data_IF_903308024555
#
_entry.id   IF_903308024555
#
_cell.length_a   1.000
_cell.length_b   1.000
_cell.length_c   1.000
_cell.angle_alpha   90.00
_cell.angle_beta   90.00
_cell.angle_gamma   90.00
#
_symmetry.space_group_name_H-M   'P 1'
#
loop_
_entity.id
_entity.type
_entity.pdbx_description
1 polymer ?
#
# COMPACT_ATOMS: atom_id res chain seq x y z
N UNK A 1 29.82 38.16 -10.67
CA UNK A 1 30.98 37.06 -10.35
C UNK A 1 30.14 36.13 -11.02
N UNK A 2 30.06 35.10 -11.94
CA UNK A 2 29.20 33.88 -12.20
C UNK A 2 29.75 32.98 -10.85
N UNK A 3 28.57 31.96 -10.66
CA UNK A 3 28.89 31.47 -9.56
C UNK A 3 29.32 30.10 -10.37
N UNK A 4 30.57 29.86 -9.59
CA UNK A 4 30.90 28.43 -9.70
C UNK A 4 30.10 27.18 -9.73
N UNK A 5 30.32 26.42 -11.48
CA UNK A 5 29.64 25.42 -11.58
C UNK A 5 30.66 24.48 -10.47
N UNK A 6 29.27 24.06 -9.37
CA UNK A 6 29.24 22.84 -8.55
C UNK A 6 30.29 21.72 -9.53
N UNK A 7 31.33 21.13 -9.98
CA UNK A 7 31.33 19.81 -10.89
C UNK A 7 31.02 18.56 -9.76
N UNK A 8 29.64 18.04 -10.16
CA UNK A 8 28.69 17.12 -9.34
C UNK A 8 30.04 15.99 -9.92
N UNK A 9 29.98 15.25 -9.11
CA UNK A 9 30.93 13.69 -9.44
C UNK A 9 29.92 12.92 -9.79
N UNK A 10 30.34 12.34 -10.89
CA UNK A 10 29.64 11.38 -11.90
C UNK A 10 29.39 10.24 -10.77
N UNK A 11 28.58 9.28 -10.97
CA UNK A 11 28.75 7.64 -10.52
C UNK A 11 27.86 6.82 -10.97
N UNK A 12 28.15 6.33 -12.28
CA UNK A 12 27.86 5.29 -12.87
C UNK A 12 27.22 4.20 -13.16
N UNK A 13 27.72 3.70 -11.68
CA UNK A 13 27.52 2.02 -10.44
C UNK A 13 26.44 2.54 -9.79
N UNK A 14 26.01 3.66 -9.43
CA UNK A 14 24.63 4.69 -8.95
C UNK A 14 23.90 4.49 -9.63
N UNK A 15 24.03 5.37 -11.08
CA UNK A 15 23.40 5.55 -12.10
C UNK A 15 22.61 4.32 -12.49
N UNK A 16 23.77 2.99 -12.62
CA UNK A 16 23.08 1.77 -13.18
C UNK A 16 22.42 1.03 -12.08
N UNK A 17 22.13 1.36 -10.86
CA UNK A 17 21.44 0.65 -10.01
C UNK A 17 20.36 1.22 -9.31
N UNK A 18 19.87 2.22 -10.00
CA UNK A 18 19.23 3.03 -10.28
C UNK A 18 18.23 2.92 -11.12
N UNK A 19 18.82 2.66 -12.81
CA UNK A 19 17.71 2.09 -13.57
C UNK A 19 17.47 1.09 -13.57
N UNK A 20 18.48 -0.13 -12.72
CA UNK A 20 17.95 -1.64 -12.23
C UNK A 20 16.54 -1.62 -11.87
N UNK A 21 16.60 -0.55 -10.47
CA UNK A 21 15.62 -0.52 -9.48
C UNK A 21 14.49 0.42 -10.17
N UNK A 22 14.38 0.29 -11.59
CA UNK A 22 13.38 0.80 -12.63
C UNK A 22 12.96 2.46 -12.48
N UNK A 23 13.93 3.32 -11.63
CA UNK A 23 13.48 5.07 -11.18
C UNK A 23 14.11 5.40 -12.83
N UNK A 24 13.29 7.01 -12.41
CA UNK A 24 13.33 7.56 -13.97
C UNK A 24 14.51 8.59 -14.02
N UNK A 25 14.69 8.87 -15.05
CA UNK A 25 16.04 9.75 -15.51
C UNK A 25 15.73 11.11 -14.63
N UNK A 26 14.72 11.66 -13.90
CA UNK A 26 15.33 13.00 -13.56
C UNK A 26 15.88 12.59 -11.81
N UNK A 27 15.26 11.43 -11.68
CA UNK A 27 16.02 10.98 -9.81
C UNK A 27 17.18 10.38 -10.24
N UNK A 28 17.49 9.89 -10.93
CA UNK A 28 18.83 9.11 -11.89
C UNK A 28 19.93 10.60 -12.04
N UNK A 29 19.47 11.45 -12.55
CA UNK A 29 20.79 12.46 -13.06
C UNK A 29 20.88 13.43 -12.27
N UNK A 30 19.78 13.21 -10.43
CA UNK A 30 19.80 14.23 -9.23
C UNK A 30 20.94 13.57 -8.92
N UNK A 31 20.60 12.21 -8.91
CA UNK A 31 21.64 12.04 -7.29
C UNK A 31 22.91 11.41 -8.04
N UNK A 32 23.39 10.89 -9.36
CA UNK A 32 24.61 10.21 -10.07
C UNK A 32 24.98 11.12 -10.78
N UNK A 33 24.54 12.48 -10.91
CA UNK A 33 25.27 13.32 -11.82
C UNK A 33 25.29 12.97 -13.05
N UNK A 34 24.80 11.82 -13.69
CA UNK A 34 24.55 11.48 -15.00
C UNK A 34 23.96 12.03 -15.90
N UNK A 35 24.12 12.46 -16.70
CA UNK A 35 23.35 12.95 -18.12
C UNK A 35 22.84 12.30 -18.76
N UNK A 36 21.34 12.84 -18.76
CA UNK A 36 19.69 11.75 -19.86
C UNK A 36 20.27 10.96 -20.93
N UNK A 37 21.51 11.66 -21.47
CA UNK A 37 22.21 10.97 -23.16
C UNK A 37 22.87 9.61 -22.09
N UNK A 38 23.77 10.07 -21.50
CA UNK A 38 23.50 8.74 -21.05
C UNK A 38 22.94 7.70 -20.17
N UNK A 39 22.19 7.97 -18.99
CA UNK A 39 21.14 7.03 -18.59
C UNK A 39 20.12 6.35 -20.04
N UNK A 40 19.68 7.27 -20.98
CA UNK A 40 19.23 6.30 -21.79
C UNK A 40 20.57 5.12 -23.06
N UNK A 41 21.39 5.32 -22.93
CA UNK A 41 22.99 4.55 -23.02
C UNK A 41 22.76 3.62 -22.33
N UNK A 42 23.08 3.92 -20.76
CA UNK A 42 22.92 2.79 -20.04
C UNK A 42 21.88 1.83 -19.90
N UNK A 43 20.83 2.25 -20.36
CA UNK A 43 19.42 1.81 -20.44
C UNK A 43 19.54 0.40 -21.18
N UNK A 44 19.66 0.87 -22.15
CA UNK A 44 19.97 0.23 -23.59
C UNK A 44 21.29 -0.88 -23.27
N UNK A 45 22.32 -0.75 -22.80
CA UNK A 45 23.49 -1.58 -22.22
C UNK A 45 23.01 -2.34 -20.82
N UNK A 46 21.96 -2.14 -20.28
CA UNK A 46 21.69 -2.89 -18.87
C UNK A 46 20.33 -3.83 -19.84
N UNK A 47 19.98 -3.79 -20.70
CA UNK A 47 19.06 -4.46 -21.43
C UNK A 47 17.43 -3.88 -20.57
N UNK A 48 17.57 -3.00 -19.98
CA UNK A 48 16.38 -1.75 -19.19
C UNK A 48 15.77 -1.08 -20.29
N UNK A 49 14.84 -1.56 -20.80
CA UNK A 49 13.86 -1.03 -21.45
C UNK A 49 12.58 -0.05 -20.69
N UNK A 50 12.84 0.80 -20.61
CA UNK A 50 11.61 1.50 -20.05
C UNK A 50 10.14 1.82 -20.72
N UNK A 51 9.14 1.91 -19.74
CA UNK A 51 7.86 1.97 -20.38
C UNK A 51 7.89 3.38 -19.73
N UNK A 52 6.85 3.64 -19.79
CA UNK A 52 5.95 5.47 -20.09
C UNK A 52 7.24 6.12 -18.46
N UNK A 53 8.45 6.09 -19.13
CA UNK A 53 9.43 7.93 -17.93
C UNK A 53 8.61 8.96 -18.42
N UNK A 54 7.44 9.29 -19.25
CA UNK A 54 6.92 10.97 -19.67
C UNK A 54 6.37 11.42 -18.39
N UNK A 55 6.74 12.89 -18.27
CA UNK A 55 5.36 13.08 -16.91
C UNK A 55 6.55 13.33 -16.06
N UNK A 56 5.87 14.28 -15.37
CA UNK A 56 6.88 15.34 -13.58
C UNK A 56 6.17 14.25 -12.95
N UNK A 57 7.52 13.71 -11.60
CA UNK A 57 7.29 13.51 -10.40
C UNK A 57 5.74 13.88 -9.68
N UNK A 58 5.17 13.06 -9.20
CA UNK A 58 4.08 13.28 -7.94
C UNK A 58 4.39 14.25 -6.92
N UNK A 59 3.72 15.54 -6.65
CA UNK A 59 4.30 16.32 -5.33
C UNK A 59 4.15 15.35 -4.70
N UNK A 60 4.47 15.53 -3.08
CA UNK A 60 4.33 14.16 -2.17
C UNK A 60 2.82 15.09 -1.25
N UNK A 61 2.46 16.27 -1.32
CA UNK A 61 1.10 16.53 -0.91
C UNK A 61 -0.03 15.67 -1.90
N UNK A 62 0.20 15.60 -2.92
CA UNK A 62 -0.68 14.55 -3.68
C UNK A 62 -0.71 13.33 -3.45
N UNK A 63 0.83 12.92 -2.97
CA UNK A 63 1.07 11.49 -2.82
C UNK A 63 0.09 11.47 -0.64
N UNK A 64 0.27 12.23 -0.36
CA UNK A 64 -0.34 12.06 1.12
C UNK A 64 -1.85 11.95 0.87
N UNK A 65 -2.35 12.86 0.05
CA UNK A 65 -3.80 13.47 0.25
C UNK A 65 -4.64 11.92 0.02
N UNK A 66 -4.51 11.13 -0.99
CA UNK A 66 -4.69 9.79 -0.75
C UNK A 66 -4.23 9.05 -0.21
N UNK A 67 -5.67 8.55 0.88
CA UNK A 67 -5.54 8.17 2.38
C UNK A 67 -4.62 6.42 2.02
N UNK A 68 -4.80 5.97 1.21
CA UNK A 68 -3.93 4.59 0.61
C UNK A 68 -2.72 4.79 0.61
N UNK A 69 -2.03 6.21 -0.41
CA UNK A 69 -1.16 6.17 -0.80
C UNK A 69 -0.32 6.73 0.40
N UNK A 70 -1.07 7.64 1.55
CA UNK A 70 -0.39 8.00 2.88
C UNK A 70 -0.39 6.81 3.93
N UNK A 71 -0.99 5.58 4.02
CA UNK A 71 -0.32 3.87 4.43
C UNK A 71 0.65 3.92 4.05
N UNK A 72 0.78 3.88 3.17
CA UNK A 72 1.82 2.86 1.84
C UNK A 72 3.41 3.61 2.08
N UNK A 73 2.81 5.33 2.14
CA UNK A 73 4.13 6.06 2.17
C UNK A 73 4.93 6.00 3.54
N UNK A 74 3.82 5.76 4.88
CA UNK A 74 4.05 5.20 6.23
C UNK A 74 5.33 4.66 5.99
N UNK A 75 4.48 3.01 5.76
CA UNK A 75 4.57 1.66 5.50
C UNK A 75 6.45 1.88 4.93
N UNK A 76 6.56 2.14 3.90
CA UNK A 76 7.79 2.44 3.17
C UNK A 76 8.35 2.93 3.96
N UNK A 77 8.39 4.42 4.80
CA UNK A 77 9.29 5.18 5.43
C UNK A 77 9.67 4.54 6.91
N UNK A 78 8.58 3.46 7.09
CA UNK A 78 9.33 2.17 8.22
C UNK A 78 10.09 2.09 8.31
N UNK A 79 10.04 1.42 6.66
CA UNK A 79 11.13 0.06 6.14
C UNK A 79 12.34 0.93 5.93
N UNK A 80 12.21 1.99 5.48
CA UNK A 80 13.64 2.98 5.42
C UNK A 80 14.15 2.82 6.54
N UNK A 81 13.25 4.00 7.59
CA UNK A 81 14.46 3.79 8.91
C UNK A 81 14.41 2.68 9.72
N UNK A 82 14.00 1.45 9.84
CA UNK A 82 14.15 0.40 10.15
C UNK A 82 16.20 0.20 9.77
N UNK A 83 15.83 0.28 7.98
CA UNK A 83 17.57 -0.60 7.75
C UNK A 83 18.58 0.96 8.24
N UNK A 84 17.93 2.21 8.00
CA UNK A 84 18.67 3.40 8.09
C UNK A 84 18.81 3.31 9.64
N UNK A 85 20.06 2.98 10.15
CA UNK A 85 19.86 3.56 11.79
C UNK A 85 19.77 4.99 12.30
N UNK A 86 20.41 5.79 10.89
CA UNK A 86 19.99 7.64 11.45
C UNK A 86 18.99 8.23 10.47
N UNK A 87 18.73 8.92 11.10
CA UNK A 87 17.70 9.87 10.74
C UNK A 87 18.39 10.47 9.53
N UNK A 88 17.41 10.62 7.93
CA UNK A 88 17.83 10.57 7.13
C UNK A 88 18.23 12.39 7.10
N UNK A 89 17.80 13.00 7.79
CA UNK A 89 18.02 14.94 7.96
C UNK A 89 19.61 14.87 8.27
N UNK A 90 20.09 14.22 8.86
CA UNK A 90 21.80 13.84 9.48
C UNK A 90 22.78 13.84 8.34
N UNK A 91 22.25 12.79 7.26
CA UNK A 91 23.51 12.04 6.59
C UNK A 91 22.81 11.86 5.59
N UNK A 92 22.00 13.10 4.52
CA UNK A 92 21.32 12.96 3.72
C UNK A 92 20.42 11.84 2.83
N UNK A 93 19.93 11.92 1.79
CA UNK A 93 19.09 11.05 1.10
C UNK A 93 20.52 9.59 0.77
N UNK A 94 20.39 8.32 1.05
CA UNK A 94 21.18 7.34 0.65
C UNK A 94 20.32 6.44 0.01
N UNK A 95 20.58 6.40 -1.15
CA UNK A 95 19.71 6.03 -2.61
C UNK A 95 20.25 4.24 -2.38
N UNK A 96 21.11 4.11 -2.24
CA UNK A 96 20.90 2.38 -1.67
C UNK A 96 20.08 1.83 -0.59
N UNK A 97 20.48 2.64 0.45
CA UNK A 97 19.13 2.07 1.36
C UNK A 97 17.86 2.47 0.89
N UNK A 98 17.72 3.45 -0.05
CA UNK A 98 16.21 3.44 -0.20
C UNK A 98 15.46 2.38 -1.32
N UNK A 99 16.57 2.30 -2.21
CA UNK A 99 16.29 0.83 -2.84
C UNK A 99 16.18 -0.63 -1.92
N UNK A 100 16.76 -0.75 -0.97
CA UNK A 100 16.56 -2.06 0.07
C UNK A 100 15.42 -1.77 0.58
N UNK A 101 15.25 -0.53 0.96
CA UNK A 101 14.29 -0.45 1.94
C UNK A 101 12.72 -0.42 0.61
N UNK A 102 12.59 -0.32 -0.27
CA UNK A 102 11.91 -0.22 -1.81
C UNK A 102 11.47 -2.03 -1.65
N UNK A 103 13.02 -2.44 -2.13
CA UNK A 103 12.83 -4.38 -1.87
C UNK A 103 11.83 -4.43 -0.63
N UNK A 104 12.19 -4.12 0.65
CA UNK A 104 12.04 -4.57 2.05
C UNK A 104 10.29 -4.86 1.63
N UNK A 105 9.74 -3.39 1.70
CA UNK A 105 8.59 -3.20 0.94
C UNK A 105 7.24 -3.75 0.22
N UNK A 106 8.08 -4.12 -1.02
CA UNK A 106 7.64 -4.69 -1.58
C UNK A 106 7.46 -6.43 -1.60
N UNK A 107 8.85 -6.64 -0.41
CA UNK A 107 8.50 -8.41 -0.10
C UNK A 107 7.43 -8.54 1.21
N UNK A 108 7.41 -6.90 1.72
CA UNK A 108 5.78 -7.00 2.94
C UNK A 108 4.61 -7.58 2.02
N UNK A 109 4.29 -6.35 0.75
CA UNK A 109 3.34 -6.68 -0.09
C UNK A 109 3.10 -8.07 -0.51
N UNK A 110 4.05 -8.58 -1.21
CA UNK A 110 4.21 -9.63 -1.49
C UNK A 110 3.86 -10.80 -0.68
N UNK A 111 3.97 -10.63 0.63
CA UNK A 111 3.86 -11.52 1.62
C UNK A 111 2.19 -11.30 2.36
N UNK A 112 1.58 -9.94 2.60
CA UNK A 112 0.08 -9.56 2.49
C UNK A 112 -0.54 -10.26 0.98
N UNK A 113 -0.15 -10.28 -0.07
CA UNK A 113 -1.12 -10.52 -1.10
C UNK A 113 -1.30 -12.10 -0.79
N UNK A 114 -0.28 -12.89 -0.48
CA UNK A 114 -0.89 -14.45 -0.42
C UNK A 114 -1.73 -14.49 0.72
N UNK A 115 -1.99 -13.36 1.53
CA UNK A 115 -3.00 -13.31 2.50
C UNK A 115 -4.41 -13.09 2.06
N UNK A 116 -4.26 -12.45 0.52
CA UNK A 116 -5.76 -12.30 0.31
C UNK A 116 -6.20 -10.69 0.34
N UNK A 117 -4.98 -9.71 0.57
CA UNK A 117 -5.63 -8.01 0.65
C UNK A 117 -4.69 -7.89 -0.53
N UNK A 118 -5.53 -7.29 -1.55
CA UNK A 118 -5.63 -6.91 -3.01
C UNK A 118 -5.62 -5.54 -2.39
N UNK A 119 -4.47 -5.02 -2.48
CA UNK A 119 -4.21 -3.80 -2.43
C UNK A 119 -3.46 -2.87 -3.37
N UNK A 120 -4.77 -2.39 -4.38
CA UNK A 120 -4.27 -2.14 -6.03
C UNK A 120 -3.74 -1.01 -6.20
N UNK A 121 -2.91 -0.04 -4.95
CA UNK A 121 -1.94 0.73 -5.08
C UNK A 121 -0.82 0.94 -4.43
N UNK A 122 0.68 -0.25 -5.36
CA UNK A 122 1.72 0.17 -4.70
C UNK A 122 2.25 1.40 -4.63
N UNK A 123 3.07 2.07 -4.08
CA UNK A 123 4.38 3.18 -4.53
C UNK A 123 5.10 2.82 -5.02
N UNK A 124 5.23 3.63 -6.23
CA UNK A 124 6.34 3.55 -7.20
C UNK A 124 7.85 4.13 -6.68
N UNK A 125 8.95 3.37 -6.84
CA UNK A 125 10.13 3.66 -6.23
C UNK A 125 10.54 5.60 -6.58
N UNK A 126 9.77 5.88 -7.50
CA UNK A 126 10.15 7.26 -7.46
C UNK A 126 9.22 8.21 -6.93
N UNK A 127 8.27 7.62 -6.52
CA UNK A 127 7.39 8.15 -5.18
C UNK A 127 7.87 8.10 -3.65
N UNK A 128 8.58 7.16 -3.44
CA UNK A 128 9.39 6.65 -2.53
C UNK A 128 10.61 7.69 -2.35
N UNK A 129 10.81 7.84 -3.54
CA UNK A 129 12.14 8.93 -3.91
C UNK A 129 11.75 10.41 -3.30
N UNK A 130 10.28 10.85 -3.85
CA UNK A 130 9.93 12.50 -3.51
C UNK A 130 9.84 11.78 -2.22
N UNK A 131 9.45 10.96 -1.19
CA UNK A 131 8.95 11.22 -0.03
C UNK A 131 9.98 11.16 0.56
N UNK A 132 11.27 10.58 0.39
CA UNK A 132 12.56 10.65 1.20
C UNK A 132 12.73 12.06 1.08
N UNK A 133 13.22 12.69 -0.26
CA UNK A 133 13.42 13.73 -0.63
C UNK A 133 12.47 15.11 0.25
N UNK A 134 11.82 15.06 0.24
CA UNK A 134 10.61 16.22 1.62
C UNK A 134 10.94 15.81 2.50
N UNK A 135 11.18 14.52 3.38
CA UNK A 135 11.30 14.06 4.56
C UNK A 135 12.70 15.37 4.72
N UNK A 136 13.78 14.92 4.09
CA UNK A 136 14.80 15.84 4.11
C UNK A 136 15.16 16.84 3.97
N UNK A 137 13.91 17.27 3.23
CA UNK A 137 13.46 18.60 2.91
C UNK A 137 12.64 19.13 4.21
N UNK A 138 12.29 18.54 5.26
CA UNK A 138 11.58 19.10 6.20
C UNK A 138 9.87 19.02 6.11
N UNK A 139 9.57 18.66 4.96
CA UNK A 139 8.43 19.22 4.12
C UNK A 139 7.01 18.21 4.60
N UNK A 140 7.62 17.22 5.37
CA UNK A 140 6.97 16.24 5.58
C UNK A 140 7.82 15.40 6.90
N UNK A 141 6.70 15.33 7.97
CA UNK A 141 7.01 14.71 9.71
C UNK A 141 6.28 13.47 9.99
N UNK A 142 6.69 12.89 10.67
CA UNK A 142 6.56 11.51 11.62
C UNK A 142 5.55 12.34 12.74
N UNK A 143 4.36 11.68 13.24
CA UNK A 143 3.39 11.76 13.75
C UNK A 143 3.08 10.21 14.63
N UNK A 144 2.69 10.39 15.89
CA UNK A 144 1.51 9.34 16.13
C UNK A 144 0.26 10.11 16.36
N UNK A 145 -0.58 8.65 15.70
CA UNK A 145 -2.25 9.04 15.65
C UNK A 145 -2.76 9.64 16.80
N UNK A 146 -3.78 10.49 17.14
CA UNK A 146 -4.08 10.69 18.45
C UNK A 146 -5.08 9.69 18.62
N UNK A 147 -5.61 8.49 18.22
CA UNK A 147 -6.56 7.96 18.29
C UNK A 147 -5.60 6.73 18.40
N UNK A 148 -4.81 6.06 18.08
CA UNK A 148 -4.80 4.74 18.41
C UNK A 148 -2.74 4.58 18.94
N UNK A 149 -1.91 5.45 18.56
CA UNK A 149 -1.00 6.28 18.75
C UNK A 149 0.21 5.04 17.75
N UNK A 150 -0.60 4.51 17.09
CA UNK A 150 0.67 4.34 15.44
C UNK A 150 1.60 5.31 15.01
N UNK A 151 2.46 5.38 14.45
CA UNK A 151 3.49 6.71 13.72
C UNK A 151 3.21 6.24 12.40
N UNK A 152 2.86 7.47 12.20
CA UNK A 152 3.00 7.70 9.76
C UNK A 152 3.27 9.14 10.22
N UNK A 153 3.32 9.52 8.18
CA UNK A 153 3.81 10.38 8.10
C UNK A 153 3.09 11.19 7.40
N UNK A 154 3.12 12.49 7.51
CA UNK A 154 2.05 13.75 6.46
C UNK A 154 3.17 14.69 6.38
N UNK A 155 2.24 15.58 5.68
CA UNK A 155 2.56 16.88 5.47
C UNK A 155 2.40 18.00 5.94
N UNK A 156 3.60 18.91 6.24
CA UNK A 156 3.35 20.18 6.63
C UNK A 156 2.08 20.71 6.50
N UNK A 157 1.24 20.80 4.63
CA UNK A 157 0.28 21.47 4.63
C UNK A 157 -0.96 20.97 5.15
N UNK A 158 -0.89 19.70 5.22
CA UNK A 158 -1.99 18.69 5.30
C UNK A 158 -2.10 18.78 6.93
N UNK A 159 -1.45 18.57 7.44
CA UNK A 159 -1.54 18.49 9.21
C UNK A 159 -2.33 17.97 9.90
N UNK A 160 -2.63 16.47 9.23
CA UNK A 160 -3.28 15.63 10.10
C UNK A 160 -2.92 14.98 11.17
N UNK A 161 -3.96 14.77 11.83
CA UNK A 161 -3.30 14.38 13.30
C UNK A 161 -4.22 12.72 13.54
N UNK A 162 -3.89 12.27 12.64
CA UNK A 162 -5.00 10.93 12.69
C UNK A 162 -4.38 9.96 11.69
N UNK A 163 -3.73 8.84 11.86
CA UNK A 163 -3.30 8.13 10.70
C UNK A 163 -4.21 7.35 9.86
N UNK A 164 -4.02 7.28 8.80
CA UNK A 164 -4.83 7.08 7.41
C UNK A 164 -5.87 5.47 7.85
N UNK A 165 -5.61 4.73 8.67
CA UNK A 165 -6.50 3.89 9.21
C UNK A 165 -7.49 4.38 10.22
N UNK A 166 -7.08 5.28 11.11
CA UNK A 166 -7.41 5.16 11.71
C UNK A 166 -9.21 6.79 11.42
N UNK A 167 -8.41 7.43 9.92
CA UNK A 167 -9.31 8.12 9.22
C UNK A 167 -10.05 7.34 8.05
N UNK A 168 -10.26 6.01 8.49
CA UNK A 168 -10.79 5.04 7.33
C UNK A 168 -10.33 5.25 6.15
N UNK A 169 -9.20 4.29 5.85
CA UNK A 169 -8.92 4.25 4.52
C UNK A 169 -9.73 3.20 4.31
N UNK A 170 -10.55 3.51 3.26
CA UNK A 170 -11.02 2.20 2.72
C UNK A 170 -10.49 1.84 1.70
N UNK A 171 -10.36 0.26 2.45
CA UNK A 171 -9.60 -0.79 1.76
C UNK A 171 -10.97 -1.07 0.89
N UNK A 172 -10.55 -0.42 -0.33
CA UNK A 172 -12.04 -0.66 -1.80
C UNK A 172 -11.68 -1.64 -2.16
N UNK A 173 -11.85 -2.60 -1.21
CA UNK A 173 -11.95 -4.64 -1.88
C UNK A 173 -13.12 -3.91 -2.80
N UNK A 174 -12.71 -4.27 -4.17
CA UNK A 174 -13.85 -4.52 -4.94
C UNK A 174 -14.63 -5.59 -4.34
N UNK A 175 -15.86 -5.38 -4.36
CA UNK A 175 -16.79 -6.39 -3.57
C UNK A 175 -17.19 -7.64 -4.54
N UNK A 176 -16.91 -7.36 -5.82
CA UNK A 176 -16.86 -8.00 -6.69
C UNK A 176 -15.96 -9.19 -7.06
N UNK A 177 -14.86 -8.69 -6.41
CA UNK A 177 -13.03 -9.56 -6.30
C UNK A 177 -12.48 -10.42 -5.17
N UNK A 178 -13.65 -10.27 -3.94
CA UNK A 178 -13.78 -10.75 -3.39
C UNK A 178 -13.78 -12.18 -3.26
N UNK A 179 -13.34 -12.87 -2.46
CA UNK A 179 -13.03 -14.54 -2.62
C UNK A 179 -14.08 -14.86 -1.35
N UNK A 180 -15.00 -15.91 -1.80
CA UNK A 180 -15.78 -16.36 -0.13
C UNK A 180 -15.04 -16.50 1.07
N UNK A 181 -13.76 -17.43 0.57
CA UNK A 181 -13.03 -17.21 1.96
C UNK A 181 -12.15 -15.81 2.24
N UNK A 182 -12.48 -14.92 1.50
CA UNK A 182 -11.55 -13.65 2.27
C UNK A 182 -12.99 -13.51 3.11
N UNK A 183 -14.01 -13.48 2.67
CA UNK A 183 -15.34 -12.76 2.97
C UNK A 183 -15.46 -13.65 4.64
N UNK A 184 -15.31 -14.73 4.03
CA UNK A 184 -15.45 -15.82 5.26
C UNK A 184 -15.18 -15.24 6.52
N UNK A 185 -13.00 -14.61 6.86
CA UNK A 185 -12.02 -14.46 7.13
C UNK A 185 -13.14 -13.34 7.64
N UNK A 186 -13.98 -12.42 7.65
CA UNK A 186 -14.22 -11.41 7.87
C UNK A 186 -15.43 -11.41 8.60
N UNK A 187 -15.96 -12.35 8.76
CA UNK A 187 -17.85 -13.08 9.28
C UNK A 187 -17.29 -12.85 11.26
N UNK A 188 -16.49 -13.27 11.45
CA UNK A 188 -15.93 -13.59 12.87
C UNK A 188 -16.02 -12.08 13.37
N UNK A 189 -15.07 -11.32 12.48
CA UNK A 189 -14.89 -10.17 12.78
C UNK A 189 -16.33 -8.90 13.30
N UNK A 190 -17.22 -9.53 11.78
CA UNK A 190 -18.24 -8.60 11.97
C UNK A 190 -19.32 -9.14 13.06
N UNK A 191 -19.17 -10.05 13.76
CA UNK A 191 -20.02 -10.78 14.69
C UNK A 191 -19.38 -9.87 16.15
N UNK A 192 -18.19 -10.07 16.03
CA UNK A 192 -17.37 -9.53 17.43
C UNK A 192 -17.91 -7.75 17.58
N UNK A 193 -17.81 -7.15 16.27
CA UNK A 193 -17.85 -5.49 16.40
C UNK A 193 -19.65 -5.45 16.92
N UNK A 194 -20.60 -6.25 15.99
CA UNK A 194 -22.24 -6.27 16.50
C UNK A 194 -22.16 -6.48 17.78
N UNK A 195 -21.47 -7.80 18.73
CA UNK A 195 -21.53 -8.06 20.16
C UNK A 195 -21.00 -6.88 21.09
N UNK A 196 -20.38 -6.03 20.64
CA UNK A 196 -19.72 -4.94 21.13
C UNK A 196 -20.72 -3.52 20.70
N UNK A 197 -21.57 -3.69 20.36
CA UNK A 197 -22.91 -2.44 19.78
C UNK A 197 -22.78 -1.56 19.17
N UNK A 198 -21.92 -1.91 17.79
CA UNK A 198 -21.81 -0.80 16.80
C UNK A 198 -22.57 -1.35 15.98
N UNK A 199 -23.38 -0.47 15.07
CA UNK A 199 -24.68 -0.53 14.31
C UNK A 199 -23.90 -1.19 13.08
N UNK A 200 -25.09 -1.94 12.25
CA UNK A 200 -24.47 -3.17 10.79
C UNK A 200 -24.18 -1.88 10.14
N UNK A 201 -24.57 -0.91 9.57
CA UNK A 201 -24.27 0.53 8.73
C UNK A 201 -22.58 0.99 9.55
N UNK A 202 -21.63 0.77 10.36
CA UNK A 202 -20.51 1.50 10.65
C UNK A 202 -19.85 0.22 10.57
N UNK A 203 -20.09 -1.24 10.97
CA UNK A 203 -19.61 -2.17 10.48
C UNK A 203 -18.81 -2.56 9.24
N UNK A 204 -20.06 -2.38 8.56
CA UNK A 204 -20.54 -2.74 6.93
C UNK A 204 -19.59 -1.54 6.58
N UNK A 205 -18.97 -0.54 6.85
CA UNK A 205 -18.54 0.75 6.44
C UNK A 205 -16.89 0.25 6.68
N UNK A 206 -16.39 -0.30 8.21
CA UNK A 206 -15.41 -0.32 9.10
C UNK A 206 -14.48 -1.70 8.13
N UNK A 207 -15.40 -2.66 7.77
CA UNK A 207 -14.80 -3.93 7.24
C UNK A 207 -14.80 -3.96 5.70
N UNK A 208 -15.43 -3.00 5.08
CA UNK A 208 -15.89 -2.60 3.75
C UNK A 208 -16.36 -3.95 3.16
N UNK A 209 -17.60 -3.85 3.63
CA UNK A 209 -18.80 -4.78 3.20
C UNK A 209 -19.89 -4.23 2.73
N UNK A 210 -20.32 -4.68 1.29
CA UNK A 210 -21.09 -3.77 0.27
C UNK A 210 -22.48 -3.22 0.81
N UNK A 211 -22.88 -3.40 1.96
CA UNK A 211 -24.11 -3.27 2.66
C UNK A 211 -24.26 -3.65 4.21
N UNK A 212 -25.40 -3.19 4.71
CA UNK A 212 -25.95 -3.71 6.47
C UNK A 212 -26.06 -5.28 5.80
N UNK A 213 -26.60 -5.83 4.93
CA UNK A 213 -27.75 -7.06 4.51
C UNK A 213 -26.03 -7.82 4.59
N UNK A 214 -24.96 -7.57 3.92
CA UNK A 214 -23.79 -8.22 3.99
C UNK A 214 -22.78 -8.80 5.69
N UNK A 215 -23.00 -7.56 6.28
CA UNK A 215 -23.48 -7.93 7.92
C UNK A 215 -24.34 -8.57 8.34
N UNK A 216 -25.33 -8.35 8.30
CA UNK A 216 -26.31 -10.08 8.98
C UNK A 216 -25.82 -11.12 8.44
N UNK A 217 -25.49 -11.40 7.39
CA UNK A 217 -25.38 -12.54 6.61
C UNK A 217 -23.58 -13.38 7.20
N UNK A 218 -22.77 -12.29 7.26
CA UNK A 218 -21.62 -12.78 7.93
C UNK A 218 -21.62 -12.52 9.34
N UNK A 219 -22.72 -12.00 10.13
CA UNK A 219 -23.25 -13.15 11.35
C UNK A 219 -23.63 -14.58 11.79
N UNK A 220 -24.32 -14.56 10.41
CA UNK A 220 -25.25 -15.82 10.89
C UNK A 220 -23.82 -16.52 10.37
N UNK A 221 -23.30 -16.45 9.12
CA UNK A 221 -22.11 -17.49 8.81
C UNK A 221 -21.03 -17.65 9.99
N UNK A 222 -20.96 -16.76 10.47
CA UNK A 222 -19.91 -16.90 11.92
C UNK A 222 -20.64 -17.64 13.11
N UNK A 223 -21.90 -17.74 12.87
CA UNK A 223 -22.77 -18.35 13.82
C UNK A 223 -22.93 -19.95 13.43
N UNK A 224 -22.83 -20.53 12.36
CA UNK A 224 -22.79 -21.41 11.39
C UNK A 224 -22.18 -22.50 11.73
N UNK A 225 -22.35 -23.99 12.03
CA UNK A 225 -21.80 -25.00 12.05
C UNK A 225 -20.13 -24.99 11.19
N UNK A 226 -18.72 -25.37 11.68
CA UNK A 226 -17.80 -25.17 11.17
C UNK A 226 -18.14 -26.13 9.67
N UNK A 227 -18.21 -27.27 9.81
CA UNK A 227 -18.06 -27.87 8.39
C UNK A 227 -19.22 -27.15 6.89
N UNK A 228 -20.22 -25.91 7.73
CA UNK A 228 -20.88 -25.14 6.98
C UNK A 228 -19.67 -23.92 6.42
N UNK A 229 -19.25 -23.60 7.39
CA UNK A 229 -18.06 -22.20 6.98
C UNK A 229 -16.80 -22.62 5.87
N UNK A 230 -16.88 -23.99 6.23
CA UNK A 230 -15.42 -24.67 5.46
C UNK A 230 -16.02 -24.66 3.78
N UNK A 231 -17.38 -25.43 3.79
CA UNK A 231 -17.76 -25.48 2.28
C UNK A 231 -18.38 -24.32 1.59
N UNK A 232 -19.19 -22.94 2.20
CA UNK A 232 -18.80 -21.88 1.96
C UNK A 232 -17.40 -20.88 1.91
N UNK A 233 -16.43 -21.58 2.33
CA UNK A 233 -15.10 -20.95 1.91
C UNK A 233 -14.42 -21.41 0.70
N UNK A 234 -14.74 -23.05 0.74
CA UNK A 234 -14.35 -23.45 -0.43
C UNK A 234 -14.98 -23.39 -1.72
N UNK A 235 -15.90 -22.68 -1.94
CA UNK A 235 -16.83 -22.87 -2.96
C UNK A 235 -16.49 -22.44 -4.16
N UNK A 236 -15.06 -21.73 -4.28
CA UNK A 236 -14.84 -20.88 -5.28
C UNK A 236 -14.96 -19.78 -6.24
N UNK A 237 -16.29 -19.21 -5.06
CA UNK A 237 -17.01 -18.17 -5.66
C UNK A 237 -16.38 -17.08 -5.43
N UNK A 238 -16.99 -16.05 -6.17
CA UNK A 238 -16.47 -14.59 -5.92
C UNK A 238 -17.62 -14.76 -4.54
N UNK A 239 -17.83 -13.43 -3.31
CA UNK A 239 -18.15 -13.39 -2.34
C UNK A 239 -19.41 -12.93 -2.84
N UNK A 240 -19.72 -11.92 -3.60
CA UNK A 240 -20.89 -11.49 -3.96
C UNK A 240 -21.70 -12.73 -4.34
N UNK A 241 -21.74 -13.78 -5.56
CA UNK A 241 -22.11 -14.67 -5.72
C UNK A 241 -22.32 -15.50 -4.67
N UNK A 242 -21.35 -15.47 -3.79
CA UNK A 242 -21.65 -16.88 -2.98
C UNK A 242 -23.08 -16.21 -1.71
N UNK A 243 -22.86 -15.00 -1.43
CA UNK A 243 -23.01 -13.85 -0.70
C UNK A 243 -24.81 -14.54 -1.43
N UNK A 244 -25.20 -14.44 -2.81
CA UNK A 244 -26.41 -13.82 -2.96
C UNK A 244 -27.30 -15.85 -3.46
N UNK A 245 -26.21 -16.81 -3.51
CA UNK A 245 -26.59 -18.20 -3.06
C UNK A 245 -26.84 -18.16 -1.55
N UNK A 246 -26.16 -17.75 -0.86
CA UNK A 246 -26.70 -17.92 0.24
C UNK A 246 -28.09 -17.11 0.90
N UNK A 247 -28.11 -16.12 0.47
CA UNK A 247 -29.44 -15.40 1.06
C UNK A 247 -30.93 -16.11 -0.13
N UNK A 248 -30.46 -16.64 -1.04
CA UNK A 248 -31.64 -17.25 -1.95
C UNK A 248 -31.71 -18.68 -1.45
N UNK A 249 -31.03 -19.33 -1.06
CA UNK A 249 -30.94 -20.98 -0.75
C UNK A 249 -30.20 -21.44 0.54
N UNK A 250 -29.89 -20.47 1.36
CA UNK A 250 -29.38 -21.11 2.78
C UNK A 250 -27.84 -21.60 2.39
N UNK A 251 -27.60 -22.16 3.46
CA UNK A 251 -26.25 -22.91 3.84
C UNK A 251 -26.27 -24.33 3.17
N UNK A 252 -27.18 -24.55 2.62
CA UNK A 252 -27.53 -26.08 2.12
C UNK A 252 -27.15 -25.70 0.91
N UNK A 253 -26.93 -24.95 0.13
CA UNK A 253 -26.40 -24.43 -1.08
C UNK A 253 -24.92 -25.08 -1.44
N UNK A 254 -24.15 -25.04 -0.71
CA UNK A 254 -22.87 -25.39 -0.44
C UNK A 254 -22.36 -26.61 -0.59
N UNK A 255 -23.18 -27.86 0.45
CA UNK A 255 -23.17 -28.59 0.84
C UNK A 255 -23.51 -30.15 -0.19
N UNK A 256 -24.14 -29.08 -1.18
CA UNK A 256 -24.43 -30.32 -2.55
C UNK A 256 -23.26 -30.20 -3.47
N UNK A 257 -22.14 -29.00 -3.46
CA UNK A 257 -21.18 -29.24 -4.39
C UNK A 257 -19.88 -29.94 -4.41
N UNK A 258 -20.28 -30.18 -2.62
CA UNK A 258 -19.20 -31.06 -2.52
C UNK A 258 -19.13 -32.71 -3.38
N UNK A 259 -19.79 -33.28 -3.77
CA UNK A 259 -20.38 -34.36 -3.99
C UNK A 259 -19.98 -34.68 -5.63
#
# INVERSE_FOLDING_TARGET
MKPKKIERKVDLPLAALMIKAGMRPGPIEKESGVTRKQIAKLRRDLGCLSGNDSGPLQAVDTILRDKNMALEASLFVHHYLYICDVEPVDVGLQVRTLIEAYDAYLDTHSSLRNGSMDLDVLLSIDNCWVIMREWRGQEINKRDCSKCGIAFITSLKTNHHVCPICAGVSIKQKYNEMSAKTFMGLCAEARRMISWGETEKDVAKSLGLKNEAWVAIACELAAAPQCDQIAFAESNMTAEEAVLLYASAGIKAFTHQAN
#
